data_IF_790266581094
#
_entry.id   IF_790266581094
#
_cell.length_a   1.000
_cell.length_b   1.000
_cell.length_c   1.000
_cell.angle_alpha   90.00
_cell.angle_beta   90.00
_cell.angle_gamma   90.00
#
_symmetry.space_group_name_H-M   'P 1'
#
loop_
_entity.id
_entity.type
_entity.pdbx_description
1 polymer ?
#
# COMPACT_ATOMS: atom_id res chain seq x y z
N UNK A 1 16.64 -8.87 -3.68
CA UNK A 1 15.33 -8.46 -4.18
C UNK A 1 15.27 -7.36 -3.49
N UNK A 2 14.05 -6.00 -4.47
CA UNK A 2 14.09 -4.69 -4.22
C UNK A 2 12.80 -4.70 -3.11
N UNK A 3 13.75 -3.72 -1.78
CA UNK A 3 12.43 -3.81 -0.84
C UNK A 3 12.10 -2.24 -1.01
N UNK A 4 10.75 -1.83 -1.21
CA UNK A 4 10.27 -0.67 -0.86
C UNK A 4 9.62 -0.57 0.40
N UNK A 5 10.10 0.97 1.07
CA UNK A 5 9.11 1.27 2.20
C UNK A 5 7.84 2.68 1.63
N UNK A 6 7.34 2.85 2.65
CA UNK A 6 6.39 3.78 3.05
C UNK A 6 6.70 4.29 4.55
N UNK A 7 6.59 5.78 3.87
CA UNK A 7 7.03 6.45 4.97
C UNK A 7 6.09 7.47 5.75
N UNK A 8 5.14 7.96 4.59
CA UNK A 8 3.70 8.77 4.62
C UNK A 8 2.73 8.37 4.07
N UNK A 9 1.31 8.46 4.45
CA UNK A 9 0.52 8.09 3.72
C UNK A 9 -0.59 9.84 4.31
N UNK A 10 -0.91 9.86 2.83
CA UNK A 10 -1.55 11.24 2.36
C UNK A 10 -3.44 10.47 2.52
N UNK A 11 -4.04 10.73 3.17
CA UNK A 11 -5.51 10.05 3.11
C UNK A 11 -6.37 11.59 2.22
N UNK A 12 -6.77 11.73 1.26
CA UNK A 12 -7.35 12.82 0.44
C UNK A 12 -8.36 12.28 0.16
N UNK A 13 -9.07 11.64 0.96
CA UNK A 13 -10.93 11.24 1.43
C UNK A 13 -11.22 11.69 2.08
N UNK A 14 -12.43 12.10 1.96
CA UNK A 14 -13.67 12.91 3.10
C UNK A 14 -14.22 11.64 4.07
N UNK A 15 -13.47 10.73 4.23
CA UNK A 15 -13.37 9.69 5.42
C UNK A 15 -12.17 9.20 6.17
N UNK A 16 -11.98 8.90 7.32
CA UNK A 16 -11.17 8.38 8.05
C UNK A 16 -10.90 6.77 7.46
N UNK A 17 -9.47 6.57 7.54
CA UNK A 17 -9.08 5.29 7.44
C UNK A 17 -8.01 4.94 7.83
N UNK A 18 -8.04 3.26 7.94
CA UNK A 18 -7.13 2.37 8.77
C UNK A 18 -5.86 2.32 7.53
N UNK A 19 -4.30 2.60 8.15
CA UNK A 19 -3.61 2.19 6.96
C UNK A 19 -3.10 0.55 8.50
N UNK A 20 -2.96 -0.40 7.81
CA UNK A 20 -3.05 -1.51 8.32
C UNK A 20 -2.07 -2.18 7.61
N UNK A 21 -0.57 -3.03 8.33
CA UNK A 21 0.06 -3.86 8.19
C UNK A 21 -0.27 -4.95 8.37
N UNK A 22 -0.16 -5.91 7.88
CA UNK A 22 -0.65 -7.49 8.05
C UNK A 22 1.01 -8.44 8.13
N UNK A 23 1.87 -7.86 8.14
CA UNK A 23 3.21 -8.79 8.11
C UNK A 23 3.91 -8.14 9.73
N UNK A 24 3.04 -6.72 10.49
CA UNK A 24 3.62 -6.19 11.44
C UNK A 24 2.77 -4.91 11.80
N UNK A 25 1.92 -5.31 13.15
CA UNK A 25 1.35 -4.66 13.30
C UNK A 25 2.00 -3.32 14.07
N UNK A 26 2.82 -3.16 14.23
CA UNK A 26 3.63 -1.42 14.74
C UNK A 26 3.43 -0.69 13.48
N UNK A 27 3.27 -0.27 12.74
CA UNK A 27 3.16 0.41 11.69
C UNK A 27 1.95 0.77 11.18
N UNK A 28 0.41 0.32 12.06
CA UNK A 28 -1.05 -0.06 11.78
C UNK A 28 -1.06 2.30 12.40
N UNK A 29 -2.26 2.67 11.41
CA UNK A 29 -1.90 3.81 12.04
C UNK A 29 -3.33 4.30 11.47
N UNK A 30 -4.57 4.96 12.18
CA UNK A 30 -5.27 5.80 12.02
C UNK A 30 -5.11 6.49 11.27
N UNK A 31 -5.63 7.45 10.17
CA UNK A 31 -5.14 8.46 9.26
C UNK A 31 -6.49 9.29 8.99
N UNK A 32 -7.22 10.37 9.78
CA UNK A 32 -8.01 11.08 9.53
C UNK A 32 -8.16 11.57 7.98
N UNK A 33 -9.64 11.72 7.67
CA UNK A 33 -9.71 12.41 6.69
C UNK A 33 -9.02 13.69 5.93
N UNK A 34 -8.81 14.05 4.77
CA UNK A 34 -8.01 15.03 4.05
C UNK A 34 -6.37 15.16 5.20
N UNK A 35 -6.08 14.17 5.88
CA UNK A 35 -4.37 14.12 6.79
C UNK A 35 -3.25 13.64 5.76
N UNK A 36 -2.42 13.87 6.77
CA UNK A 36 -0.89 13.31 6.34
C UNK A 36 -0.63 12.60 7.55
N UNK A 37 -0.48 11.41 7.77
CA UNK A 37 0.43 10.30 8.81
C UNK A 37 1.57 10.08 8.60
N UNK A 38 2.69 10.13 9.36
CA UNK A 38 3.89 9.08 9.43
C UNK A 38 3.80 7.84 9.57
N UNK A 39 4.36 6.49 8.58
CA UNK A 39 3.66 5.26 9.37
C UNK A 39 4.75 4.46 9.64
N UNK A 40 6.04 5.56 9.85
CA UNK A 40 7.36 4.37 10.20
C UNK A 40 8.35 3.72 9.30
N UNK A 41 8.28 4.17 8.09
CA UNK A 41 9.08 3.09 6.88
C UNK A 41 8.39 1.92 7.19
N UNK A 42 7.69 1.73 6.93
CA UNK A 42 6.87 0.52 6.84
C UNK A 42 6.75 -0.10 5.42
N UNK A 43 8.02 -1.11 5.39
CA UNK A 43 8.20 -2.42 4.07
C UNK A 43 6.55 -2.84 3.42
N UNK A 44 6.81 -2.53 2.15
CA UNK A 44 5.73 -2.92 1.60
C UNK A 44 5.77 -4.58 1.36
N UNK A 45 4.72 -5.86 2.10
CA UNK A 45 5.32 -6.77 2.16
C UNK A 45 5.14 -7.42 0.54
N UNK A 46 6.03 -8.74 0.19
CA UNK A 46 6.07 -9.31 -0.97
C UNK A 46 5.00 -10.57 -0.68
N UNK A 47 3.69 -10.45 -1.92
CA UNK A 47 3.17 -11.32 -2.09
C UNK A 47 2.96 -12.24 -3.54
N UNK A 48 3.45 -13.29 -4.04
CA UNK A 48 3.96 -14.04 -5.18
C UNK A 48 2.66 -15.02 -5.64
N UNK A 49 1.72 -15.04 -4.53
CA UNK A 49 0.37 -15.65 -5.35
C UNK A 49 -0.96 -15.23 -4.31
N UNK A 50 -1.88 -15.27 -5.02
CA UNK A 50 -3.17 -14.89 -4.24
C UNK A 50 -3.25 -15.36 -3.25
N UNK A 51 -3.15 -16.77 -2.10
CA UNK A 51 -3.41 -17.04 -0.52
C UNK A 51 -2.25 -15.77 -0.24
N UNK A 52 -1.46 -15.77 -0.45
CA UNK A 52 0.04 -14.84 0.34
C UNK A 52 -1.28 -13.60 0.69
N UNK A 53 -1.99 -12.80 -0.22
CA UNK A 53 -2.46 -11.48 -0.30
C UNK A 53 -2.77 -11.40 1.40
N UNK A 54 -3.43 -12.38 1.53
CA UNK A 54 -4.25 -12.60 2.99
C UNK A 54 -3.01 -12.33 4.35
N UNK A 55 -1.68 -12.38 4.03
CA UNK A 55 -1.09 -12.28 5.17
C UNK A 55 -0.08 -11.06 4.78
N UNK A 56 0.32 -11.05 3.14
CA UNK A 56 1.26 -10.69 3.38
C UNK A 56 1.01 -9.23 2.32
N UNK A 57 0.28 -8.42 3.03
CA UNK A 57 0.04 -6.96 2.09
C UNK A 57 -0.39 -5.47 3.28
N UNK A 58 0.06 -4.92 2.75
CA UNK A 58 -0.90 -3.18 3.43
C UNK A 58 -2.22 -3.27 3.07
N UNK A 59 -2.76 -2.66 3.94
CA UNK A 59 -4.51 -2.84 3.92
C UNK A 59 -4.34 -1.16 4.02
N UNK A 60 -5.69 -0.60 3.12
CA UNK A 60 -6.47 0.70 3.48
C UNK A 60 -7.52 0.55 3.29
N UNK A 61 -8.57 0.61 4.68
CA UNK A 61 -9.46 -0.18 5.13
C UNK A 61 -9.73 1.49 5.60
N UNK A 62 -11.79 1.49 5.81
CA UNK A 62 -12.55 2.43 6.24
C UNK A 62 -12.56 2.20 7.92
N UNK A 63 -12.09 3.16 8.22
CA UNK A 63 -12.71 3.14 9.58
C UNK A 63 -13.89 3.19 10.32
N UNK A 64 -15.24 3.63 9.33
CA UNK A 64 -16.08 3.55 9.74
C UNK A 64 -17.27 2.09 9.60
N UNK A 65 -16.73 1.81 8.73
CA UNK A 65 -16.96 -0.08 7.75
C UNK A 65 -16.50 -1.19 8.10
N UNK A 66 -15.28 -0.37 8.12
CA UNK A 66 -13.93 -2.27 8.16
C UNK A 66 -14.20 -2.90 6.94
N UNK A 67 -14.78 -1.92 5.80
CA UNK A 67 -14.53 -2.31 4.31
C UNK A 67 -12.79 -1.93 3.81
N UNK A 68 -12.01 -3.09 3.60
CA UNK A 68 -10.70 -2.99 3.03
C UNK A 68 -11.22 -2.61 1.96
N UNK A 69 -10.23 -1.12 1.16
CA UNK A 69 -10.29 -0.26 0.30
C UNK A 69 -9.56 -0.37 -0.82
N UNK A 70 -7.74 -0.92 -0.30
CA UNK A 70 -6.99 -1.31 -1.01
C UNK A 70 -6.15 -2.80 -0.81
N UNK A 71 -5.84 -3.14 -1.37
CA UNK A 71 -4.60 -3.89 -1.12
C UNK A 71 -3.77 -3.57 -1.31
N UNK A 72 -2.24 -3.37 -1.00
CA UNK A 72 -1.25 -2.80 -1.47
C UNK A 72 0.24 -3.80 -1.17
N UNK A 73 0.91 -4.36 -2.47
CA UNK A 73 2.24 -5.39 -2.43
C UNK A 73 2.86 -5.29 -2.89
N UNK A 74 4.34 -6.20 -2.69
CA UNK A 74 5.31 -6.06 -3.79
C UNK A 74 4.95 -7.55 -4.68
N UNK A 75 4.98 -7.29 -5.64
CA UNK A 75 5.18 -8.85 -6.61
C UNK A 75 6.62 -8.80 -8.26
N UNK A 76 7.16 -9.58 -8.45
CA UNK A 76 7.67 -9.60 -9.59
C UNK A 76 6.97 -9.93 -10.54
N UNK A 77 7.09 -9.37 -11.79
CA UNK A 77 6.31 -9.49 -12.89
C UNK A 77 7.45 -10.02 -13.88
N UNK A 78 7.22 -11.17 -14.38
CA UNK A 78 8.25 -11.82 -15.49
C UNK A 78 8.38 -10.33 -16.92
N UNK A 79 9.19 -10.14 -16.97
CA UNK A 79 9.45 -9.09 -18.29
C UNK A 79 9.33 -7.46 -17.59
N UNK A 80 8.49 -7.24 -17.55
CA UNK A 80 8.59 -5.90 -16.23
C UNK A 80 9.32 -5.77 -15.01
N UNK A 81 9.27 -6.54 -14.37
CA UNK A 81 10.92 -6.63 -13.14
C UNK A 81 9.66 -6.72 -11.63
N UNK A 82 10.46 -5.77 -10.13
CA UNK A 82 10.11 -6.22 -9.34
C UNK A 82 8.96 -4.79 -9.14
N UNK A 83 7.69 -4.85 -8.43
CA UNK A 83 6.91 -3.51 -8.81
C UNK A 83 6.03 -3.40 -7.19
N UNK A 84 5.86 -2.27 -6.79
CA UNK A 84 4.83 -2.13 -5.58
C UNK A 84 3.44 -2.14 -6.87
N UNK A 85 2.22 -2.56 -6.23
CA UNK A 85 0.80 -3.01 -6.67
C UNK A 85 -0.20 -2.56 -5.99
N UNK A 86 -1.61 -1.88 -6.37
CA UNK A 86 -2.61 -1.63 -5.45
C UNK A 86 -3.75 -2.09 -6.34
N UNK A 87 -4.62 -2.65 -5.66
CA UNK A 87 -5.78 -3.14 -6.48
C UNK A 87 -7.12 -2.60 -4.65
N UNK A 88 -7.94 -2.61 -5.56
CA UNK A 88 -9.61 -2.62 -4.62
C UNK A 88 -9.95 -3.78 -4.79
N UNK A 89 -9.46 -4.70 -5.41
CA UNK A 89 -10.40 -6.49 -5.90
C UNK A 89 -9.28 -7.43 -4.96
N UNK A 90 -7.79 -7.06 -4.82
CA UNK A 90 -6.85 -7.96 -4.57
C UNK A 90 -6.08 -8.51 -5.50
N UNK A 91 -5.97 -9.55 -5.89
CA UNK A 91 -4.88 -10.19 -6.31
C UNK A 91 -5.30 -9.97 -8.20
N UNK A 92 -6.58 -10.16 -8.56
CA UNK A 92 -6.80 -10.73 -9.57
C UNK A 92 -6.98 -9.50 -10.86
N UNK A 93 -6.90 -8.26 -10.25
CA UNK A 93 -6.76 -7.26 -10.66
C UNK A 93 -5.51 -6.22 -10.23
N UNK A 94 -4.19 -6.44 -10.53
CA UNK A 94 -2.80 -5.50 -10.40
C UNK A 94 -2.96 -4.20 -10.99
N UNK A 95 -3.82 -3.33 -10.85
CA UNK A 95 -4.07 -1.88 -11.12
C UNK A 95 -2.20 -1.69 -11.66
N UNK A 96 -2.29 -0.90 -12.89
CA UNK A 96 -0.76 0.11 -12.96
C UNK A 96 -0.13 -0.15 -12.21
N UNK A 97 1.33 -0.64 -12.10
CA UNK A 97 2.32 0.07 -10.84
C UNK A 97 2.10 1.16 -10.38
N UNK A 98 2.23 1.46 -9.28
CA UNK A 98 2.53 2.74 -8.30
C UNK A 98 3.50 3.17 -9.06
N UNK A 99 3.48 3.97 -9.97
CA UNK A 99 4.47 4.95 -10.41
C UNK A 99 5.40 5.00 -9.54
N UNK A 100 7.45 4.64 -9.91
CA UNK A 100 8.47 4.83 -9.30
C UNK A 100 8.88 3.65 -8.81
N UNK A 101 9.81 3.00 -10.00
CA UNK A 101 10.56 2.20 -9.69
C UNK A 101 11.10 1.41 -8.34
N UNK A 102 10.67 0.50 -7.88
CA UNK A 102 11.07 -0.29 -6.25
C UNK A 102 12.36 0.13 -6.86
N UNK A 103 13.32 0.89 -6.19
CA UNK A 103 14.95 0.36 -6.02
C UNK A 103 14.45 0.25 -4.53
N UNK A 104 16.20 -0.35 -4.15
CA UNK A 104 16.40 -0.70 -2.73
C UNK A 104 16.56 0.36 -1.99
N UNK A 105 15.88 0.48 -1.28
CA UNK A 105 16.38 1.26 0.10
C UNK A 105 15.42 2.65 -0.04
N UNK A 106 14.92 2.91 -1.01
CA UNK A 106 14.30 4.24 -0.68
C UNK A 106 12.92 3.83 0.09
N UNK A 107 12.19 5.13 0.42
CA UNK A 107 10.60 5.16 0.84
C UNK A 107 9.49 5.49 -0.02
N UNK A 108 8.68 5.57 0.04
CA UNK A 108 7.44 6.19 -0.85
C UNK A 108 6.73 7.14 0.27
N UNK A 109 6.07 8.01 -0.17
CA UNK A 109 5.03 8.32 0.15
C UNK A 109 3.59 7.95 -0.44
N UNK A 110 2.95 7.42 0.05
CA UNK A 110 1.17 6.85 -0.52
C UNK A 110 0.30 8.04 -0.68
N UNK A 111 -0.13 8.61 -1.58
CA UNK A 111 -1.61 9.04 -1.60
C UNK A 111 -2.74 8.19 -2.11
N UNK A 112 -3.75 8.36 -1.16
CA UNK A 112 -5.47 7.40 -1.16
C UNK A 112 -6.12 8.56 -1.78
N UNK A 113 -6.86 7.65 -2.92
CA UNK A 113 -7.74 8.74 -3.24
C UNK A 113 -9.05 8.03 -3.62
N UNK A 114 -10.46 8.24 -3.65
CA UNK A 114 -11.86 6.99 -4.02
C UNK A 114 -11.35 6.62 -5.16
N UNK A 115 -10.84 6.93 -6.36
CA UNK A 115 -10.27 5.27 -7.23
C UNK A 115 -9.09 5.14 -8.16
N UNK A 116 -8.25 5.71 -6.77
CA UNK A 116 -6.83 4.99 -6.80
C UNK A 116 -6.12 5.40 -5.70
N UNK A 117 -4.80 4.47 -5.99
CA UNK A 117 -3.58 4.69 -4.63
C UNK A 117 -2.27 5.49 -5.59
N UNK A 118 -1.88 6.50 -5.49
CA UNK A 118 -0.34 6.79 -6.18
C UNK A 118 0.62 6.57 -5.51
N UNK A 119 1.87 6.76 -5.82
CA UNK A 119 2.97 6.72 -5.41
C UNK A 119 4.05 7.89 -5.48
N UNK A 120 4.52 8.54 -4.52
CA UNK A 120 5.65 9.42 -5.25
C UNK A 120 6.96 9.18 -4.45
N UNK A 121 7.97 9.23 -4.91
CA UNK A 121 9.36 9.46 -4.00
C UNK A 121 9.59 10.59 -3.09
N UNK A 122 9.89 10.48 -1.73
CA UNK A 122 10.51 11.07 -0.91
C UNK A 122 11.33 12.42 -1.45
#
# INVERSE_FOLDING_TARGET
MTITGVQNVFNVLDADVLFVNLENSGNNRFIPAESSINVGNCWVPWATSEPQLLGHALLIVNAANEDVLWYIWQRHVPGQGNFVRASNKGWDDPGEPLRGEPEAGHSINLMIFENRVKASRL
#
